data_IF_004466259055
#
_entry.id   IF_004466259055
#
_cell.length_a   1.000
_cell.length_b   1.000
_cell.length_c   1.000
_cell.angle_alpha   90.00
_cell.angle_beta   90.00
_cell.angle_gamma   90.00
#
_symmetry.space_group_name_H-M   'P 1'
#
loop_
_entity.id
_entity.type
_entity.pdbx_description
1 polymer ?
#
# COMPACT_ATOMS: atom_id res chain seq x y z
N UNK A 1 51.68 65.69 -9.89
CA UNK A 1 51.89 64.79 -11.06
C UNK A 1 52.79 63.97 -10.15
N UNK A 2 51.83 62.44 -9.47
CA UNK A 2 51.54 61.55 -10.08
C UNK A 2 50.73 60.75 -9.55
N UNK A 3 48.92 61.27 -9.55
CA UNK A 3 48.02 60.59 -8.73
C UNK A 3 48.24 58.65 -9.21
N UNK A 4 48.09 57.73 -7.87
CA UNK A 4 47.98 56.47 -7.74
C UNK A 4 46.36 55.71 -7.59
N UNK A 5 45.29 56.16 -8.14
CA UNK A 5 44.40 55.17 -7.78
C UNK A 5 44.75 53.68 -8.01
N UNK A 6 44.19 52.83 -6.90
CA UNK A 6 44.92 51.80 -6.82
C UNK A 6 42.94 51.52 -6.93
N UNK A 7 42.54 50.45 -7.60
CA UNK A 7 41.29 49.77 -8.38
C UNK A 7 40.74 48.72 -7.58
N UNK A 8 39.51 49.56 -7.07
CA UNK A 8 38.73 48.38 -6.47
C UNK A 8 38.46 46.99 -7.12
N UNK A 9 38.69 45.93 -6.99
CA UNK A 9 38.09 44.46 -7.39
C UNK A 9 38.06 43.53 -6.79
N UNK A 10 36.85 43.33 -6.02
CA UNK A 10 36.77 41.70 -4.93
C UNK A 10 36.34 40.81 -6.16
N UNK A 11 37.10 39.96 -6.31
CA UNK A 11 36.91 38.55 -6.81
C UNK A 11 35.63 37.95 -6.02
N UNK A 12 34.41 38.14 -5.81
CA UNK A 12 33.34 37.40 -5.45
C UNK A 12 32.80 36.59 -6.89
N UNK A 13 32.33 35.33 -6.26
CA UNK A 13 31.54 34.54 -7.57
C UNK A 13 32.68 32.75 -7.85
N UNK A 14 32.44 32.11 -6.93
CA UNK A 14 31.86 30.58 -7.31
C UNK A 14 31.79 30.38 -6.56
N UNK A 15 30.58 30.20 -5.06
CA UNK A 15 29.51 29.20 -4.80
C UNK A 15 28.80 28.85 -5.85
N UNK A 16 28.75 28.29 -7.03
CA UNK A 16 28.18 27.14 -7.80
C UNK A 16 27.91 25.96 -7.15
N UNK A 17 27.27 26.50 -5.93
CA UNK A 17 26.74 25.11 -5.34
C UNK A 17 25.61 24.38 -6.45
N UNK A 18 26.27 22.79 -7.34
CA UNK A 18 24.82 21.96 -7.74
C UNK A 18 24.32 21.57 -6.45
N UNK A 19 23.46 22.26 -5.86
CA UNK A 19 21.94 21.79 -5.45
C UNK A 19 21.63 21.60 -6.30
N UNK A 20 21.81 20.00 -7.08
CA UNK A 20 21.08 19.42 -8.32
C UNK A 20 19.75 18.71 -7.02
N UNK A 21 18.56 19.56 -6.91
CA UNK A 21 17.79 19.24 -5.74
C UNK A 21 16.97 18.47 -5.80
N UNK A 22 16.52 17.85 -5.30
CA UNK A 22 16.00 16.10 -5.44
C UNK A 22 14.64 16.52 -6.12
N UNK A 23 14.54 16.56 -7.50
CA UNK A 23 13.52 16.06 -8.25
C UNK A 23 13.33 15.32 -7.81
N UNK A 24 12.53 14.47 -7.39
CA UNK A 24 11.38 13.20 -7.35
C UNK A 24 11.14 12.57 -8.21
N UNK A 25 11.39 11.45 -8.50
CA UNK A 25 10.73 11.24 -10.24
C UNK A 25 9.53 10.81 -10.02
N UNK A 26 8.29 11.73 -11.12
CA UNK A 26 6.89 11.78 -10.69
C UNK A 26 6.74 10.24 -11.14
N UNK A 27 6.91 9.58 -11.38
CA UNK A 27 6.81 7.98 -11.58
C UNK A 27 6.57 7.04 -10.08
N UNK A 28 7.66 7.73 -9.55
CA UNK A 28 7.72 7.25 -8.05
C UNK A 28 6.61 7.81 -7.21
N UNK A 29 6.62 9.28 -7.29
CA UNK A 29 5.80 10.14 -7.01
C UNK A 29 4.23 9.15 -6.87
N UNK A 30 3.40 9.01 -8.04
CA UNK A 30 2.51 8.26 -8.54
C UNK A 30 2.51 6.55 -8.58
N UNK A 31 3.19 5.99 -7.87
CA UNK A 31 3.83 4.81 -7.10
C UNK A 31 3.46 4.80 -5.83
N UNK A 32 3.87 6.25 -5.35
CA UNK A 32 3.70 6.13 -3.70
C UNK A 32 2.67 6.27 -3.57
N UNK A 33 1.95 7.07 -4.29
CA UNK A 33 0.41 7.35 -4.62
C UNK A 33 -0.70 6.53 -4.21
N UNK A 34 -0.44 5.56 -4.95
CA UNK A 34 -1.36 4.20 -5.22
C UNK A 34 -1.13 3.19 -3.85
N UNK A 35 0.46 2.92 -3.40
CA UNK A 35 0.62 2.43 -2.76
C UNK A 35 0.06 2.96 -1.34
N UNK A 36 -0.11 4.10 -0.87
CA UNK A 36 -0.92 4.73 0.26
C UNK A 36 -1.81 4.23 0.09
N UNK A 37 -2.81 4.66 -1.17
CA UNK A 37 -4.36 4.25 -0.92
C UNK A 37 -4.83 2.97 -0.83
N UNK A 38 -3.51 1.91 -1.71
CA UNK A 38 -3.74 0.40 -1.38
C UNK A 38 -3.79 0.16 0.40
N UNK A 39 -2.79 0.63 0.94
CA UNK A 39 -2.64 0.66 2.29
C UNK A 39 -3.60 1.19 3.73
N UNK A 40 -4.15 2.51 2.92
CA UNK A 40 -5.34 2.58 3.37
C UNK A 40 -6.76 1.55 2.95
N UNK A 41 -6.95 1.16 2.06
CA UNK A 41 -7.86 0.27 2.33
C UNK A 41 -7.94 -0.97 3.31
N UNK A 42 -6.64 -1.00 2.58
CA UNK A 42 -5.90 -2.39 3.72
C UNK A 42 -6.57 -2.42 5.08
N UNK A 43 -5.99 -0.85 5.81
CA UNK A 43 -6.52 -0.73 7.48
C UNK A 43 -7.92 -0.89 7.13
N UNK A 44 -8.54 -0.37 6.28
CA UNK A 44 -9.98 -0.69 6.18
C UNK A 44 -11.29 -1.89 6.55
N UNK A 45 -10.48 -2.85 5.55
CA UNK A 45 -11.00 -4.30 5.70
C UNK A 45 -10.20 -4.99 6.23
N UNK A 46 -8.83 -5.26 6.68
CA UNK A 46 -8.52 -5.93 7.59
C UNK A 46 -9.25 -6.75 8.94
N UNK A 47 -9.51 -6.10 9.75
CA UNK A 47 -11.28 -6.42 10.96
C UNK A 47 -12.23 -6.86 10.02
N UNK A 48 -12.55 -6.35 8.82
CA UNK A 48 -13.51 -7.50 8.41
C UNK A 48 -13.07 -8.91 7.78
N UNK A 49 -11.68 -9.26 7.52
CA UNK A 49 -10.84 -10.20 7.14
C UNK A 49 -10.96 -11.41 8.06
N UNK A 50 -10.37 -10.72 8.95
CA UNK A 50 -10.26 -11.21 10.77
C UNK A 50 -11.55 -11.62 11.30
N UNK A 51 -12.90 -11.15 11.00
CA UNK A 51 -13.95 -11.62 11.28
C UNK A 51 -14.21 -12.88 10.86
N UNK A 52 -13.74 -13.69 9.61
CA UNK A 52 -14.10 -14.19 8.82
C UNK A 52 -14.19 -15.71 9.81
N UNK A 53 -13.44 -15.98 10.44
CA UNK A 53 -13.61 -17.38 11.53
C UNK A 53 -14.61 -17.31 12.05
N UNK A 54 -15.51 -16.04 12.56
CA UNK A 54 -15.64 -16.23 13.61
C UNK A 54 -17.67 -16.03 12.85
N UNK A 55 -17.70 -15.26 11.94
CA UNK A 55 -18.75 -15.58 10.91
C UNK A 55 -18.77 -17.11 10.66
N UNK A 56 -17.74 -17.71 9.62
CA UNK A 56 -17.87 -19.34 9.68
C UNK A 56 -18.33 -20.18 10.83
N UNK A 57 -18.12 -19.96 12.20
CA UNK A 57 -18.68 -20.58 13.36
C UNK A 57 -19.98 -20.50 13.10
N UNK A 58 -21.01 -18.90 12.80
CA UNK A 58 -21.98 -18.82 12.96
C UNK A 58 -22.72 -19.83 11.61
N UNK A 59 -22.19 -19.60 11.00
CA UNK A 59 -22.69 -20.28 9.84
C UNK A 59 -22.58 -21.76 9.53
N UNK A 60 -21.97 -22.89 10.91
CA UNK A 60 -21.29 -23.87 10.53
C UNK A 60 -21.95 -25.16 10.90
N UNK A 61 -23.47 -24.62 11.22
CA UNK A 61 -24.93 -25.56 11.53
C UNK A 61 -25.81 -25.68 10.53
N UNK A 62 -25.90 -24.52 9.41
CA UNK A 62 -26.41 -24.22 8.77
C UNK A 62 -25.95 -24.94 7.20
N UNK A 63 -27.08 -25.94 6.70
CA UNK A 63 -27.02 -26.60 5.32
C UNK A 63 -27.06 -26.55 4.17
N UNK A 64 -27.64 -24.99 4.04
CA UNK A 64 -28.35 -24.84 2.46
C UNK A 64 -27.02 -24.20 1.64
N UNK A 65 -27.09 -24.66 0.36
CA UNK A 65 -26.63 -24.45 -0.63
C UNK A 65 -25.67 -23.19 -0.73
N UNK A 66 -26.87 -22.10 -0.04
CA UNK A 66 -26.34 -20.43 0.02
C UNK A 66 -25.18 -20.30 0.61
N UNK A 67 -25.34 -21.09 1.83
CA UNK A 67 -24.36 -20.86 2.84
C UNK A 67 -23.02 -21.51 3.12
N UNK A 68 -22.82 -22.74 2.16
CA UNK A 68 -22.04 -23.56 1.74
C UNK A 68 -20.76 -22.32 0.60
N UNK A 69 -21.85 -21.56 -0.22
CA UNK A 69 -21.36 -21.17 -1.33
C UNK A 69 -20.56 -20.08 -0.48
N UNK A 70 -21.31 -19.39 0.37
CA UNK A 70 -21.04 -18.05 1.13
C UNK A 70 -19.83 -18.38 2.08
N UNK A 71 -19.76 -19.46 2.57
CA UNK A 71 -18.48 -20.04 3.49
C UNK A 71 -17.11 -19.98 2.84
N UNK A 72 -17.40 -21.00 1.17
CA UNK A 72 -16.69 -20.90 0.53
C UNK A 72 -15.96 -19.62 -0.34
N UNK A 73 -16.94 -18.59 -0.04
CA UNK A 73 -16.43 -17.30 -0.76
C UNK A 73 -15.72 -16.58 0.32
N UNK A 74 -15.88 -16.72 1.82
CA UNK A 74 -15.24 -16.36 2.86
C UNK A 74 -13.82 -16.49 2.85
N UNK A 75 -13.59 -18.24 2.58
CA UNK A 75 -12.30 -19.05 2.54
C UNK A 75 -11.63 -18.20 1.60
N UNK A 76 -12.08 -18.04 0.41
CA UNK A 76 -11.07 -17.43 -1.09
C UNK A 76 -11.22 -16.18 -0.19
N UNK A 77 -11.81 -15.56 0.32
CA UNK A 77 -11.58 -13.97 0.35
C UNK A 77 -10.36 -13.81 1.33
N UNK A 78 -10.12 -14.32 2.45
CA UNK A 78 -9.09 -14.24 3.84
C UNK A 78 -7.63 -14.91 2.67
N UNK A 79 -8.14 -15.71 1.50
CA UNK A 79 -6.65 -16.46 1.19
C UNK A 79 -6.07 -15.30 -0.08
N UNK A 80 -7.12 -14.44 -0.58
CA UNK A 80 -6.66 -13.83 -1.21
C UNK A 80 -6.32 -12.27 -0.82
N UNK A 81 -6.69 -11.63 0.52
CA UNK A 81 -6.12 -10.85 1.27
C UNK A 81 -4.34 -11.32 2.31
N UNK A 82 -4.53 -12.70 2.50
CA UNK A 82 -3.15 -12.94 2.57
C UNK A 82 -2.14 -12.91 1.83
N UNK A 83 -2.40 -13.16 0.36
CA UNK A 83 -1.88 -13.44 -0.88
C UNK A 83 -1.33 -12.02 -1.15
N UNK A 84 -2.00 -10.99 -0.91
CA UNK A 84 -1.83 -9.44 -1.21
C UNK A 84 -0.74 -8.80 -0.67
N UNK A 85 -1.44 -9.89 1.13
CA UNK A 85 -0.37 -8.72 1.92
C UNK A 85 1.09 -9.18 1.58
N UNK A 86 1.20 -10.76 1.24
CA UNK A 86 2.79 -11.11 1.48
C UNK A 86 3.52 -10.74 -0.21
N UNK A 87 2.32 -10.15 -1.28
CA UNK A 87 3.16 -9.40 -1.88
C UNK A 87 2.90 -7.87 -1.92
N UNK A 88 2.95 -7.31 -1.20
CA UNK A 88 3.29 -6.04 -0.81
C UNK A 88 4.21 -5.35 -0.95
N UNK A 89 4.86 -4.47 -1.77
CA UNK A 89 6.28 -4.31 -2.44
C UNK A 89 6.15 -2.73 -1.71
N UNK A 90 7.37 -1.86 -1.03
CA UNK A 90 7.39 -0.90 -0.72
C UNK A 90 7.67 0.34 -1.84
N UNK A 91 7.64 1.47 -2.10
CA UNK A 91 7.98 2.30 -2.72
C UNK A 91 9.48 2.72 -2.21
N UNK A 92 10.67 2.81 -3.29
CA UNK A 92 11.78 3.49 -2.80
C UNK A 92 11.97 4.56 -2.43
N UNK A 93 12.51 5.27 -1.35
CA UNK A 93 13.06 6.71 -1.13
C UNK A 93 11.47 7.50 -1.21
N UNK A 94 10.68 7.08 -0.28
CA UNK A 94 9.32 7.41 -0.22
C UNK A 94 9.32 7.56 1.36
N UNK A 95 8.78 8.39 1.90
CA UNK A 95 8.40 8.20 3.67
C UNK A 95 6.91 7.92 3.78
N UNK A 96 7.06 6.37 4.33
CA UNK A 96 5.52 5.55 4.09
C UNK A 96 6.00 6.31 6.03
N UNK A 97 4.52 6.53 6.32
CA UNK A 97 4.30 6.48 7.81
C UNK A 97 3.60 4.99 7.99
N UNK A 98 4.26 4.11 8.75
CA UNK A 98 4.09 2.85 9.30
C UNK A 98 3.06 3.28 10.55
N UNK A 99 1.95 3.26 10.63
CA UNK A 99 1.17 2.96 11.15
C UNK A 99 0.36 1.98 11.18
N UNK A 100 0.81 0.67 11.23
CA UNK A 100 -0.01 -0.46 11.40
C UNK A 100 0.07 -0.88 12.55
N UNK A 101 -0.46 -0.70 14.07
CA UNK A 101 -1.09 -1.57 15.06
C UNK A 101 -1.10 -2.54 14.88
N UNK A 102 -0.55 -3.63 14.30
CA UNK A 102 -0.83 -4.72 14.20
C UNK A 102 -1.33 -5.41 15.42
N UNK A 103 -2.66 -6.20 15.85
CA UNK A 103 -2.90 -6.54 16.46
C UNK A 103 -2.79 -8.05 16.86
N UNK A 104 -2.51 -8.54 17.91
CA UNK A 104 -2.14 -9.54 18.33
C UNK A 104 -1.59 -11.33 17.39
N UNK A 105 -1.69 -11.07 16.46
CA UNK A 105 -2.03 -12.80 15.82
C UNK A 105 -0.55 -12.25 15.04
N UNK A 106 0.07 -12.88 14.62
CA UNK A 106 1.57 -13.13 13.79
C UNK A 106 1.65 -12.03 12.80
N UNK A 107 2.76 -11.54 13.51
CA UNK A 107 3.45 -10.48 12.56
C UNK A 107 3.73 -11.26 11.27
N UNK A 108 3.21 -11.27 10.13
CA UNK A 108 4.19 -11.69 8.79
C UNK A 108 4.79 -10.30 8.31
N UNK A 109 5.86 -10.72 8.87
CA UNK A 109 6.78 -9.71 8.32
C UNK A 109 7.02 -9.23 6.51
N UNK A 110 5.82 -8.74 6.29
CA UNK A 110 6.03 -8.23 5.06
C UNK A 110 7.50 -7.92 4.64
N UNK A 111 7.91 -9.46 3.82
CA UNK A 111 9.59 -9.20 3.50
C UNK A 111 9.54 -7.30 3.03
N UNK A 112 10.67 -7.22 3.23
CA UNK A 112 10.85 -5.33 2.97
C UNK A 112 11.72 -5.81 1.73
N UNK A 113 10.23 -6.26 0.62
CA UNK A 113 11.03 -6.84 -0.58
C UNK A 113 11.18 -5.60 -1.32
N UNK A 114 12.03 -4.37 -1.29
CA UNK A 114 12.56 -3.46 -1.54
C UNK A 114 12.49 -3.77 -2.93
N UNK A 115 12.10 -3.59 -4.34
CA UNK A 115 12.37 -3.42 -6.07
C UNK A 115 13.72 -2.36 -5.75
N UNK A 116 14.81 -2.09 -5.24
CA UNK A 116 15.10 -0.84 -5.74
C UNK A 116 15.78 -0.59 -6.81
N UNK A 117 15.90 -2.00 -7.58
CA UNK A 117 16.28 -1.57 -9.11
C UNK A 117 15.36 -1.86 -9.82
N UNK A 118 14.06 -1.67 -9.79
CA UNK A 118 12.81 -1.74 -10.65
C UNK A 118 12.54 -0.88 -11.40
N UNK A 119 12.68 -0.64 -12.76
CA UNK A 119 12.38 0.96 -13.19
C UNK A 119 10.94 1.93 -12.78
N UNK A 120 11.01 2.88 -13.20
CA UNK A 120 9.88 3.67 -12.17
C UNK A 120 8.55 3.52 -12.58
N UNK A 121 8.64 3.49 -14.10
CA UNK A 121 7.68 2.58 -14.47
C UNK A 121 6.64 1.65 -14.35
N UNK A 122 7.99 0.30 -13.30
CA UNK A 122 7.40 -0.74 -13.49
C UNK A 122 6.94 -0.89 -12.12
N UNK A 123 7.24 -0.01 -11.16
CA UNK A 123 6.85 0.08 -9.85
C UNK A 123 6.00 1.26 -9.64
N UNK A 124 5.62 2.05 -10.38
CA UNK A 124 4.18 2.44 -11.37
C UNK A 124 2.96 1.56 -11.00
N UNK A 125 3.38 0.65 -12.25
CA UNK A 125 2.14 -0.38 -12.95
C UNK A 125 2.50 -1.67 -11.54
N UNK A 126 3.39 -1.97 -10.90
CA UNK A 126 3.11 -2.94 -9.88
C UNK A 126 2.10 -2.10 -8.88
N UNK A 127 2.63 -1.39 -8.31
CA UNK A 127 1.74 -0.69 -7.46
C UNK A 127 0.11 -0.14 -7.87
N UNK A 128 0.17 0.33 -8.92
CA UNK A 128 -1.50 0.44 -9.35
C UNK A 128 -2.11 -1.10 -9.94
N UNK A 129 -1.31 -2.52 -9.85
CA UNK A 129 -1.92 -3.46 -10.39
C UNK A 129 -2.22 -3.77 -8.60
N UNK A 130 -1.20 -3.74 -7.19
CA UNK A 130 -1.75 -3.75 -6.01
C UNK A 130 -2.64 -2.94 -5.60
N UNK A 131 -3.35 -1.39 -5.86
CA UNK A 131 -4.09 -1.04 -5.60
C UNK A 131 -5.77 -1.55 -6.35
N UNK A 132 -5.15 -2.03 -7.74
CA UNK A 132 -6.48 -2.69 -8.49
C UNK A 132 -6.88 -3.99 -7.79
N UNK A 133 -5.92 -4.45 -6.76
CA UNK A 133 -6.13 -6.00 -6.39
C UNK A 133 -6.81 -5.46 -5.00
N UNK A 134 -6.65 -5.01 -4.25
CA UNK A 134 -7.00 -4.77 -3.06
C UNK A 134 -8.26 -4.09 -3.00
N UNK A 135 -9.07 -3.40 -4.26
CA UNK A 135 -9.86 -2.50 -4.54
C UNK A 135 -11.40 -3.84 -4.78
N UNK A 136 -10.46 -4.35 -5.66
CA UNK A 136 -11.37 -6.01 -6.22
C UNK A 136 -11.78 -6.83 -4.56
N UNK A 137 -10.46 -6.35 -3.62
CA UNK A 137 -10.98 -7.34 -2.54
C UNK A 137 -11.89 -7.09 -1.90
N UNK A 138 -11.52 -5.55 -1.21
CA UNK A 138 -12.98 -5.07 -0.63
C UNK A 138 -14.03 -5.10 -1.31
N UNK A 139 -14.13 -4.55 -2.88
CA UNK A 139 -15.76 -5.06 -3.01
C UNK A 139 -16.39 -6.53 -2.66
N UNK A 140 -15.70 -6.89 -3.40
CA UNK A 140 -16.04 -8.73 -2.55
C UNK A 140 -16.07 -8.88 -0.75
N UNK A 141 -15.38 -9.05 -0.38
CA UNK A 141 -15.88 -8.35 0.88
C UNK A 141 -17.15 -7.96 1.54
N UNK A 142 -17.51 -6.90 0.98
CA UNK A 142 -18.19 -5.80 1.17
C UNK A 142 -19.65 -6.74 0.87
N UNK A 143 -19.86 -6.79 -0.40
CA UNK A 143 -20.47 -7.95 -0.97
C UNK A 143 -20.82 -9.20 -0.19
N UNK A 144 -19.99 -9.98 0.62
CA UNK A 144 -20.00 -11.17 0.77
C UNK A 144 -20.46 -11.11 2.72
N UNK A 145 -20.29 -9.84 3.12
CA UNK A 145 -20.48 -9.54 4.50
C UNK A 145 -22.16 -9.34 4.33
N UNK A 146 -22.61 -8.11 3.45
CA UNK A 146 -24.11 -8.16 3.03
C UNK A 146 -24.83 -9.80 2.84
N UNK A 147 -24.47 -10.35 2.17
CA UNK A 147 -24.69 -11.65 1.87
C UNK A 147 -25.05 -12.34 3.56
N UNK A 148 -23.81 -12.65 4.44
CA UNK A 148 -23.92 -13.21 5.38
C UNK A 148 -25.05 -12.52 6.54
N UNK A 149 -24.90 -11.08 6.44
CA UNK A 149 -25.93 -10.67 7.15
C UNK A 149 -27.66 -11.43 6.81
N UNK A 150 -27.76 -11.11 5.11
CA UNK A 150 -28.76 -11.35 4.96
C UNK A 150 -29.38 -12.84 5.21
N UNK A 151 -28.52 -14.17 5.75
CA UNK A 151 -28.68 -15.62 5.81
C UNK A 151 -28.86 -15.41 7.61
N UNK A 152 -27.96 -14.70 8.54
CA UNK A 152 -28.22 -14.48 9.53
C UNK A 152 -29.39 -13.99 10.24
N UNK A 153 -30.11 -12.54 9.49
CA UNK A 153 -31.36 -12.52 9.52
C UNK A 153 -32.91 -12.89 8.89
#
# INVERSE_FOLDING_TARGET
>A
MKCTLSLIIPLAFSLGACSRSDQKDPLLEEAAKFHTEATQIQAVIEPQIEQIDSLKILLANRSEPVVLATVTTLDSLKKAFEQWEENLVEVPGMPHEHHHDHGKHEHHHHADATLKDLPADKMRDLQLGMLDNIRQIQERTESTFSQVTSILH
#
